data_IF_095038530956
#
_entry.id   IF_095038530956
#
_cell.length_a   1.000
_cell.length_b   1.000
_cell.length_c   1.000
_cell.angle_alpha   90.00
_cell.angle_beta   90.00
_cell.angle_gamma   90.00
#
_symmetry.space_group_name_H-M   'P 1'
#
loop_
_entity.id
_entity.type
_entity.pdbx_description
1 polymer ?
#
# COMPACT_ATOMS: atom_id res chain seq x y z
N UNK A 1 -48.80 -45.74 -37.05
CA UNK A 1 -50.22 -46.03 -35.83
C UNK A 1 -49.24 -45.59 -35.03
N UNK A 2 -50.02 -44.90 -34.19
CA UNK A 2 -48.85 -44.36 -32.77
C UNK A 2 -49.54 -44.61 -31.70
N UNK A 3 -48.99 -45.34 -30.51
CA UNK A 3 -48.72 -45.92 -29.78
C UNK A 3 -49.26 -45.08 -28.24
N UNK A 4 -50.51 -45.01 -28.08
CA UNK A 4 -51.36 -44.37 -27.12
C UNK A 4 -50.87 -44.70 -25.39
N UNK A 5 -50.03 -43.79 -24.82
CA UNK A 5 -49.64 -44.11 -23.85
C UNK A 5 -51.04 -44.04 -22.62
N UNK A 6 -50.58 -45.09 -21.64
CA UNK A 6 -51.38 -45.30 -20.39
C UNK A 6 -50.70 -45.55 -19.02
N UNK A 7 -51.74 -45.21 -18.13
CA UNK A 7 -51.04 -45.23 -16.72
C UNK A 7 -50.97 -46.97 -16.33
N UNK A 8 -50.13 -46.75 -15.24
CA UNK A 8 -49.78 -48.58 -14.61
C UNK A 8 -50.60 -49.11 -14.14
N UNK A 9 -52.18 -48.29 -14.18
CA UNK A 9 -53.45 -49.52 -13.95
C UNK A 9 -54.10 -49.50 -15.08
N UNK A 10 -53.62 -49.42 -16.40
CA UNK A 10 -54.08 -49.40 -17.55
C UNK A 10 -55.33 -48.44 -18.18
N UNK A 11 -55.41 -47.70 -17.54
CA UNK A 11 -56.55 -46.53 -18.28
C UNK A 11 -55.65 -45.14 -19.51
N UNK A 12 -56.19 -44.94 -20.41
CA UNK A 12 -55.70 -43.91 -21.08
C UNK A 12 -55.20 -42.81 -20.68
N UNK A 13 -54.14 -42.16 -20.79
CA UNK A 13 -53.79 -40.80 -20.64
C UNK A 13 -54.85 -39.43 -21.75
N UNK A 14 -55.36 -39.42 -20.89
CA UNK A 14 -56.31 -37.97 -21.26
C UNK A 14 -55.24 -36.36 -22.03
N UNK A 15 -54.54 -36.31 -22.80
CA UNK A 15 -54.05 -35.08 -22.79
C UNK A 15 -55.08 -33.77 -22.53
N UNK A 16 -55.63 -34.05 -21.48
CA UNK A 16 -56.08 -32.14 -20.91
C UNK A 16 -54.99 -31.11 -21.32
N UNK A 17 -55.25 -30.27 -21.87
CA UNK A 17 -54.06 -29.27 -21.71
C UNK A 17 -54.38 -28.50 -20.75
N UNK A 18 -53.09 -29.25 -20.02
CA UNK A 18 -52.50 -28.96 -18.60
C UNK A 18 -51.86 -27.28 -18.79
N UNK A 19 -52.46 -26.94 -17.18
CA UNK A 19 -52.05 -25.46 -16.79
C UNK A 19 -51.10 -25.32 -16.29
N UNK A 20 -50.14 -26.39 -16.62
CA UNK A 20 -48.04 -26.68 -16.86
C UNK A 20 -47.91 -25.48 -17.91
N UNK A 21 -48.49 -24.74 -18.85
CA UNK A 21 -47.73 -22.96 -19.06
C UNK A 21 -47.82 -22.19 -18.50
N UNK A 22 -48.63 -21.93 -17.02
CA UNK A 22 -48.58 -20.84 -16.38
C UNK A 22 -47.84 -21.43 -15.37
N UNK A 23 -47.22 -22.53 -14.88
CA UNK A 23 -46.52 -23.19 -13.84
C UNK A 23 -44.95 -23.06 -14.24
N UNK A 24 -44.83 -23.71 -16.09
CA UNK A 24 -43.55 -23.38 -16.31
C UNK A 24 -42.70 -22.59 -16.81
N UNK A 25 -44.07 -21.20 -17.04
CA UNK A 25 -43.57 -19.80 -17.25
C UNK A 25 -43.31 -18.91 -16.02
N UNK A 26 -43.86 -19.11 -14.43
CA UNK A 26 -43.55 -19.13 -13.34
C UNK A 26 -42.07 -19.51 -12.98
N UNK A 27 -41.91 -20.84 -13.35
CA UNK A 27 -40.24 -21.48 -12.56
C UNK A 27 -39.31 -20.96 -13.75
N UNK A 28 -39.72 -20.42 -15.26
CA UNK A 28 -38.61 -19.76 -16.07
C UNK A 28 -38.21 -18.63 -15.53
N UNK A 29 -39.56 -17.67 -15.47
CA UNK A 29 -39.28 -15.94 -14.63
C UNK A 29 -38.85 -16.24 -12.92
N UNK A 30 -39.12 -17.14 -12.24
CA UNK A 30 -38.02 -17.16 -11.04
C UNK A 30 -36.66 -17.45 -11.09
N UNK A 31 -36.44 -18.18 -12.10
CA UNK A 31 -34.94 -18.63 -13.06
C UNK A 31 -34.11 -17.45 -13.37
N UNK A 32 -35.03 -16.95 -14.45
CA UNK A 32 -34.58 -16.00 -14.58
C UNK A 32 -34.30 -14.45 -13.58
N UNK A 33 -34.68 -14.44 -12.69
CA UNK A 33 -34.70 -13.20 -11.53
C UNK A 33 -33.37 -14.02 -10.35
N UNK A 34 -32.97 -14.77 -10.77
CA UNK A 34 -32.33 -15.35 -10.20
C UNK A 34 -31.03 -15.39 -10.84
N UNK A 35 -30.88 -15.70 -12.08
CA UNK A 35 -29.66 -15.38 -12.92
C UNK A 35 -29.70 -13.97 -13.31
N UNK A 36 -30.45 -13.27 -13.47
CA UNK A 36 -29.60 -11.28 -12.91
C UNK A 36 -29.64 -10.73 -11.63
N UNK A 37 -29.94 -11.61 -11.01
CA UNK A 37 -29.17 -11.22 -9.17
C UNK A 37 -27.63 -11.72 -9.38
N UNK A 38 -27.68 -12.95 -9.75
CA UNK A 38 -25.94 -13.46 -9.97
C UNK A 38 -25.36 -12.62 -10.56
N UNK A 39 -25.89 -12.70 -11.69
CA UNK A 39 -24.92 -11.54 -13.21
C UNK A 39 -24.56 -10.06 -11.84
N UNK A 40 -25.40 -9.41 -11.44
CA UNK A 40 -25.50 -8.23 -10.32
C UNK A 40 -24.35 -8.54 -9.88
N UNK A 41 -24.09 -9.16 -8.74
CA UNK A 41 -23.18 -10.02 -8.39
C UNK A 41 -21.98 -9.92 -8.43
N UNK A 42 -21.87 -10.65 -9.34
CA UNK A 42 -20.51 -11.37 -10.53
C UNK A 42 -20.19 -9.99 -11.18
N UNK A 43 -20.71 -8.86 -11.74
CA UNK A 43 -20.46 -7.16 -11.96
C UNK A 43 -19.64 -6.64 -10.81
N UNK A 44 -20.43 -6.95 -9.44
CA UNK A 44 -19.92 -5.89 -8.70
C UNK A 44 -18.77 -6.71 -7.90
N UNK A 45 -18.47 -7.65 -7.99
CA UNK A 45 -17.48 -8.93 -7.55
C UNK A 45 -16.20 -8.52 -8.67
N UNK A 46 -16.19 -7.86 -9.92
CA UNK A 46 -15.31 -8.45 -10.79
C UNK A 46 -15.09 -6.56 -10.61
N UNK A 47 -15.77 -5.68 -9.97
CA UNK A 47 -15.07 -4.57 -10.12
C UNK A 47 -14.51 -4.07 -8.90
N UNK A 48 -15.07 -4.95 -8.19
CA UNK A 48 -14.19 -4.75 -6.76
C UNK A 48 -12.66 -5.37 -6.77
N UNK A 49 -12.36 -6.61 -7.41
CA UNK A 49 -11.15 -7.36 -7.99
C UNK A 49 -10.68 -6.48 -8.56
N UNK A 50 -11.05 -5.90 -9.58
CA UNK A 50 -10.33 -5.00 -10.20
C UNK A 50 -9.73 -3.60 -10.02
N UNK A 51 -10.42 -3.11 -8.93
CA UNK A 51 -10.20 -2.06 -8.11
C UNK A 51 -8.86 -2.22 -7.36
N UNK A 52 -9.41 -3.39 -6.70
CA UNK A 52 -8.12 -4.25 -5.40
C UNK A 52 -6.80 -4.45 -6.08
N UNK A 53 -6.48 -5.13 -7.37
CA UNK A 53 -5.45 -5.16 -8.06
C UNK A 53 -4.90 -3.76 -8.94
N UNK A 54 -5.78 -2.85 -9.24
CA UNK A 54 -5.56 -1.62 -9.73
C UNK A 54 -4.47 -0.88 -8.49
N UNK A 55 -4.86 -0.99 -7.19
CA UNK A 55 -4.36 -0.73 -5.47
C UNK A 55 -3.31 -1.07 -5.67
N UNK A 56 -2.74 -2.64 -5.38
CA UNK A 56 -1.58 -3.40 -5.09
C UNK A 56 -0.92 -2.60 -6.58
N UNK A 57 -1.17 -2.32 -7.69
CA UNK A 57 0.16 -2.41 -8.98
C UNK A 57 0.70 -0.55 -8.32
N UNK A 58 -0.12 0.07 -7.67
CA UNK A 58 0.19 1.38 -7.47
C UNK A 58 0.98 1.04 -6.20
N UNK A 59 0.49 0.82 -5.34
CA UNK A 59 0.82 0.33 -4.05
C UNK A 59 2.67 -0.69 -4.10
N UNK A 60 2.82 -0.78 -5.13
CA UNK A 60 3.96 -2.01 -5.47
C UNK A 60 4.92 -0.60 -6.34
N UNK A 61 4.47 -0.17 -6.97
CA UNK A 61 4.90 1.13 -7.65
C UNK A 61 5.62 2.11 -6.64
N UNK A 62 4.57 2.77 -5.46
CA UNK A 62 4.82 3.61 -4.82
C UNK A 62 6.48 2.81 -3.50
N UNK A 63 6.13 1.53 -3.40
CA UNK A 63 7.25 1.12 -2.40
C UNK A 63 8.35 1.02 -3.37
N UNK A 64 8.58 0.23 -4.56
CA UNK A 64 9.46 0.93 -5.31
C UNK A 64 10.32 1.91 -5.83
N UNK A 65 9.36 3.22 -5.73
CA UNK A 65 9.68 4.33 -5.85
C UNK A 65 10.71 4.95 -4.13
N UNK A 66 10.16 4.70 -3.83
CA UNK A 66 10.53 4.93 -1.95
C UNK A 66 11.80 4.16 -1.76
N UNK A 67 12.05 2.24 -2.35
CA UNK A 67 13.49 1.87 -2.21
C UNK A 67 14.52 2.83 -3.12
N UNK A 68 14.16 2.90 -4.35
CA UNK A 68 14.69 4.23 -4.98
C UNK A 68 15.70 5.33 -4.19
N UNK A 69 14.12 6.01 -3.64
CA UNK A 69 14.84 7.50 -2.98
C UNK A 69 15.58 7.33 -1.44
N UNK A 70 15.08 6.19 -0.92
CA UNK A 70 15.95 5.30 0.59
C UNK A 70 17.52 4.70 -0.25
N UNK A 71 17.80 4.14 -1.53
CA UNK A 71 19.42 3.67 -1.30
C UNK A 71 20.12 5.47 -2.12
N UNK A 72 19.57 6.18 -2.81
CA UNK A 72 20.03 7.27 -3.06
C UNK A 72 20.27 8.13 -2.37
N UNK A 73 19.41 8.47 -1.01
CA UNK A 73 19.99 8.80 0.23
C UNK A 73 20.98 8.30 1.08
N UNK A 74 21.09 7.07 1.08
CA UNK A 74 22.08 6.10 1.68
C UNK A 74 24.10 6.56 1.01
N UNK A 75 23.59 7.05 0.03
CA UNK A 75 24.93 7.50 -0.93
C UNK A 75 25.60 8.75 -0.09
N UNK A 76 24.34 9.69 0.66
CA UNK A 76 25.24 10.86 1.67
C UNK A 76 26.14 10.49 2.83
N UNK A 77 27.07 11.36 2.80
CA UNK A 77 27.78 11.50 4.24
C UNK A 77 27.77 12.33 4.94
N UNK A 78 27.63 13.94 4.80
CA UNK A 78 27.27 14.61 5.65
C UNK A 78 25.84 14.56 6.10
N UNK A 79 25.69 14.89 7.41
CA UNK A 79 24.62 15.04 7.98
C UNK A 79 24.32 16.44 8.34
N UNK A 80 22.56 17.20 8.43
CA UNK A 80 22.87 18.44 8.69
C UNK A 80 23.01 19.50 7.72
N UNK A 81 22.73 18.74 6.88
CA UNK A 81 23.96 19.78 5.91
C UNK A 81 22.60 19.54 4.25
N UNK A 82 22.41 20.57 3.43
CA UNK A 82 21.81 20.31 1.93
C UNK A 82 22.29 19.55 1.65
N UNK A 83 21.15 18.55 0.65
CA UNK A 83 21.60 17.63 0.00
C UNK A 83 22.54 18.25 -1.19
N UNK A 84 23.28 17.09 -1.73
CA UNK A 84 23.58 17.45 -3.60
C UNK A 84 22.44 17.49 -4.05
N UNK A 85 22.65 18.59 -4.91
CA UNK A 85 21.85 18.74 -6.17
C UNK A 85 21.52 17.64 -7.14
N UNK A 86 22.19 16.97 -7.33
CA UNK A 86 21.80 15.92 -8.13
C UNK A 86 21.28 14.85 -7.30
N UNK A 87 21.39 14.64 -6.25
CA UNK A 87 20.30 13.42 -5.27
C UNK A 87 19.05 14.15 -5.35
N UNK A 88 19.56 15.84 -4.41
CA UNK A 88 17.70 16.63 -4.50
C UNK A 88 16.74 16.50 -5.72
N UNK A 89 17.18 16.51 -7.07
CA UNK A 89 16.70 16.21 -8.26
C UNK A 89 16.23 15.26 -8.10
N UNK A 90 16.89 13.93 -8.31
CA UNK A 90 16.35 13.17 -8.37
C UNK A 90 15.52 12.25 -7.44
N UNK A 91 15.99 12.72 -5.86
CA UNK A 91 14.57 12.33 -4.72
C UNK A 91 13.21 12.93 -4.89
N UNK A 92 13.65 14.47 -5.40
CA UNK A 92 12.43 15.31 -5.49
C UNK A 92 11.55 14.89 -6.96
N UNK A 93 11.98 14.50 -7.94
CA UNK A 93 11.24 13.74 -8.77
C UNK A 93 10.72 12.51 -8.52
N UNK A 94 10.92 11.99 -7.92
CA UNK A 94 10.39 10.21 -7.30
C UNK A 94 9.48 10.95 -6.19
N UNK A 95 9.35 11.75 -5.59
CA UNK A 95 8.72 12.47 -4.67
C UNK A 95 7.45 12.71 -5.37
N UNK A 96 7.69 13.55 -6.47
CA UNK A 96 6.16 14.21 -7.34
C UNK A 96 5.81 12.65 -8.05
N UNK A 97 6.58 11.82 -8.80
CA UNK A 97 5.79 10.36 -9.02
C UNK A 97 4.66 9.85 -8.06
N UNK A 98 5.82 9.39 -6.61
CA UNK A 98 4.88 9.04 -5.73
C UNK A 98 3.77 9.92 -5.38
N UNK A 99 3.46 11.33 -5.35
CA UNK A 99 2.10 11.96 -5.07
C UNK A 99 1.42 11.99 -6.39
N UNK A 100 2.18 11.82 -7.36
CA UNK A 100 0.78 11.29 -8.81
C UNK A 100 0.07 9.90 -8.57
N UNK A 101 0.77 9.03 -7.97
CA UNK A 101 0.53 7.78 -7.90
C UNK A 101 -0.83 7.79 -6.30
N UNK A 102 -0.17 8.20 -5.76
CA UNK A 102 -1.47 8.27 -4.58
C UNK A 102 -2.18 9.15 -5.07
N UNK A 103 -2.75 9.85 -5.98
CA UNK A 103 -3.59 11.08 -6.66
C UNK A 103 -4.38 10.16 -7.47
N UNK A 104 -3.73 9.32 -8.24
CA UNK A 104 -4.43 7.93 -9.19
C UNK A 104 -4.93 7.13 -8.08
N UNK A 105 -4.59 7.20 -7.21
CA UNK A 105 -5.29 6.12 -6.17
C UNK A 105 -6.57 6.49 -5.55
N UNK A 106 -6.83 7.67 -5.08
CA UNK A 106 -7.85 8.64 -5.04
C UNK A 106 -9.22 7.98 -5.57
N UNK A 107 -9.22 7.86 -6.37
CA UNK A 107 -11.08 6.87 -7.02
C UNK A 107 -11.42 5.76 -6.92
N UNK A 108 -10.35 5.38 -6.57
CA UNK A 108 -10.41 3.70 -5.96
C UNK A 108 -10.49 3.86 -4.08
N UNK A 109 -9.89 4.42 -3.34
CA UNK A 109 -9.98 4.66 -2.04
C UNK A 109 -11.25 5.74 -1.57
N UNK A 110 -12.06 5.90 -2.52
CA UNK A 110 -13.11 6.99 -2.03
C UNK A 110 -14.39 6.40 -2.40
N UNK A 111 -15.02 6.95 -1.18
CA UNK A 111 -16.21 5.65 -1.23
C UNK A 111 -16.69 5.75 -0.16
N UNK A 112 -17.57 4.47 -0.10
CA UNK A 112 -18.78 3.97 1.04
C UNK A 112 -17.58 2.83 1.35
N UNK A 113 -16.76 2.18 0.57
CA UNK A 113 -15.90 0.91 1.38
C UNK A 113 -14.41 1.67 1.18
N UNK A 114 -14.22 3.16 1.83
CA UNK A 114 -12.77 3.63 1.98
C UNK A 114 -12.03 2.79 2.60
N UNK A 115 -12.48 2.26 3.85
CA UNK A 115 -11.60 1.41 4.68
C UNK A 115 -11.01 0.25 4.18
N UNK A 116 -12.23 -0.85 3.18
CA UNK A 116 -11.74 -1.56 2.72
C UNK A 116 -10.25 -2.28 2.17
N UNK A 117 -10.30 -1.18 1.04
CA UNK A 117 -9.18 -0.74 0.31
C UNK A 117 -7.82 -0.12 0.56
N UNK A 118 -7.90 0.19 1.95
CA UNK A 118 -6.78 1.09 2.47
C UNK A 118 -5.26 0.03 2.78
N UNK A 119 -5.76 -1.35 3.43
CA UNK A 119 -5.21 -1.81 3.53
C UNK A 119 -4.34 -2.13 2.35
N UNK A 120 -4.40 -2.29 1.00
CA UNK A 120 -3.50 -2.28 -0.07
C UNK A 120 -2.57 -1.73 -0.35
N UNK A 121 -3.28 -0.08 0.40
CA UNK A 121 -2.00 1.10 0.54
C UNK A 121 -1.12 1.41 1.59
N UNK A 122 -1.43 0.67 2.54
CA UNK A 122 -1.05 0.48 4.07
C UNK A 122 0.65 0.21 3.94
N UNK A 123 1.17 -0.75 3.11
CA UNK A 123 2.67 -1.18 2.84
C UNK A 123 3.24 -0.20 2.22
N UNK A 124 2.64 0.66 1.02
CA UNK A 124 3.23 1.43 0.58
C UNK A 124 3.23 2.92 1.38
N UNK A 125 2.26 2.89 2.07
CA UNK A 125 2.39 3.97 3.14
C UNK A 125 3.76 4.27 3.96
N UNK A 126 3.66 2.98 4.43
CA UNK A 126 4.56 2.34 5.37
C UNK A 126 6.31 2.51 5.20
N UNK A 127 6.61 2.06 3.93
CA UNK A 127 7.51 2.69 2.58
C UNK A 127 8.34 4.25 2.49
N UNK A 128 6.65 4.49 1.86
CA UNK A 128 6.59 6.31 1.84
C UNK A 128 7.26 6.90 3.32
N UNK A 129 6.76 6.59 4.36
CA UNK A 129 7.46 7.07 5.72
C UNK A 129 8.48 6.67 5.74
N UNK A 130 9.14 6.10 5.51
CA UNK A 130 10.57 5.68 5.78
C UNK A 130 11.24 6.50 4.74
N UNK A 131 11.09 6.55 3.18
CA UNK A 131 12.06 7.55 2.71
C UNK A 131 11.89 8.91 3.26
N UNK A 132 10.53 9.11 3.27
CA UNK A 132 10.20 10.86 3.79
C UNK A 132 11.10 10.93 5.14
N UNK A 133 10.91 10.21 6.32
CA UNK A 133 11.79 10.14 7.15
C UNK A 133 12.67 10.26 7.43
N UNK A 134 13.91 9.51 6.56
CA UNK A 134 14.61 9.28 6.22
C UNK A 134 15.76 11.00 5.64
N UNK A 135 14.99 10.97 4.25
CA UNK A 135 15.13 12.64 4.09
C UNK A 135 15.13 13.50 4.96
N UNK A 136 14.33 13.88 5.58
CA UNK A 136 14.00 14.68 6.92
C UNK A 136 15.05 14.61 7.70
N UNK A 137 15.43 13.45 8.01
CA UNK A 137 16.53 12.92 9.41
C UNK A 137 17.68 13.39 9.07
N UNK A 138 18.23 13.23 7.52
CA UNK A 138 19.07 13.67 6.88
C UNK A 138 19.80 15.35 6.72
N UNK A 139 19.01 15.83 6.56
CA UNK A 139 18.11 17.62 6.27
C UNK A 139 18.42 18.90 7.73
N UNK A 140 17.46 17.21 8.70
CA UNK A 140 17.07 18.61 9.58
C UNK A 140 18.01 17.78 11.12
N UNK A 141 18.20 16.77 10.51
CA UNK A 141 18.23 15.59 11.90
C UNK A 141 17.41 15.72 13.51
N UNK A 142 16.13 15.72 12.51
CA UNK A 142 14.72 15.80 13.44
C UNK A 142 14.23 14.78 13.00
N UNK A 143 12.96 14.12 13.48
CA UNK A 143 12.27 13.02 13.69
C UNK A 143 10.72 13.70 12.83
N UNK A 144 9.83 13.61 11.62
CA UNK A 144 9.20 14.11 11.14
C UNK A 144 8.27 13.33 11.48
N UNK A 145 7.11 14.49 12.32
CA UNK A 145 5.32 14.08 12.95
C UNK A 145 4.53 13.22 11.90
N UNK A 146 3.65 12.59 12.76
CA UNK A 146 2.57 11.88 12.10
C UNK A 146 1.62 13.50 11.23
N UNK A 147 1.22 14.36 11.96
CA UNK A 147 0.77 15.41 11.29
C UNK A 147 1.37 16.02 10.30
N UNK A 148 2.91 16.26 9.73
CA UNK A 148 3.40 16.54 9.21
C UNK A 148 3.66 15.98 7.47
N UNK A 149 3.77 14.61 8.31
CA UNK A 149 3.42 13.51 7.11
C UNK A 149 2.30 13.11 6.43
N UNK A 150 1.01 13.62 7.09
CA UNK A 150 -0.19 13.82 6.63
C UNK A 150 -0.44 14.97 5.49
N UNK A 151 0.42 15.93 6.09
CA UNK A 151 0.35 17.41 4.85
C UNK A 151 1.14 17.34 3.30
N UNK A 152 1.59 16.14 3.83
CA UNK A 152 2.50 15.90 2.29
C UNK A 152 1.58 14.66 1.49
N UNK A 153 0.46 13.94 1.62
CA UNK A 153 -0.23 13.19 1.17
C UNK A 153 -1.72 13.36 1.16
N UNK A 154 -2.27 13.50 0.12
CA UNK A 154 -3.74 14.08 -0.03
C UNK A 154 -4.65 13.36 1.18
N UNK A 155 -5.58 13.87 1.65
CA UNK A 155 -6.34 14.24 2.70
C UNK A 155 -7.04 12.59 2.58
N UNK A 156 -7.41 12.40 1.52
CA UNK A 156 -8.25 11.05 1.25
C UNK A 156 -7.82 9.84 1.58
N UNK A 157 -6.28 9.80 1.60
CA UNK A 157 -5.24 8.62 2.03
C UNK A 157 -5.54 8.82 3.19
N UNK A 158 -5.68 7.96 3.86
CA UNK A 158 -5.67 7.20 5.41
C UNK A 158 -4.44 7.23 5.98
N UNK A 159 -3.37 7.84 6.70
CA UNK A 159 -2.60 7.70 7.36
C UNK A 159 -2.80 7.12 8.57
N UNK A 160 -2.47 5.64 8.85
CA UNK A 160 -2.43 5.33 10.54
C UNK A 160 -1.79 5.50 11.48
N UNK A 161 -1.41 5.51 12.72
CA UNK A 161 -0.37 5.62 13.73
C UNK A 161 0.28 4.57 13.73
N UNK A 162 -0.61 3.40 13.24
CA UNK A 162 0.14 1.96 12.86
C UNK A 162 0.98 2.24 11.65
N UNK A 163 0.63 2.99 10.58
CA UNK A 163 1.29 2.75 9.04
C UNK A 163 2.53 3.32 9.70
N UNK A 164 2.97 4.76 10.41
CA UNK A 164 3.55 6.18 11.06
C UNK A 164 4.59 5.06 11.74
N UNK A 165 4.29 4.40 12.81
CA UNK A 165 5.24 3.79 13.94
C UNK A 165 5.56 2.40 12.85
N UNK A 166 5.48 1.61 11.83
CA UNK A 166 5.94 0.80 10.89
C UNK A 166 6.83 0.86 10.60
N UNK A 167 6.43 2.40 9.76
CA UNK A 167 7.65 3.27 8.50
C UNK A 167 9.00 3.51 9.68
N UNK A 168 8.94 4.51 10.74
CA UNK A 168 9.79 4.59 11.71
C UNK A 168 10.47 2.96 12.19
N UNK A 169 10.23 2.22 12.59
CA UNK A 169 10.54 1.02 12.36
C UNK A 169 11.54 0.61 11.62
N UNK A 170 11.37 0.51 10.13
CA UNK A 170 11.85 0.57 9.20
C UNK A 170 12.98 1.69 8.80
N UNK A 171 12.83 2.78 9.24
CA UNK A 171 13.69 3.49 9.17
C UNK A 171 14.98 3.71 9.85
N UNK A 172 14.35 3.08 11.40
CA UNK A 172 15.91 2.60 12.22
C UNK A 172 16.71 1.74 11.60
N UNK A 173 16.04 0.92 10.78
CA UNK A 173 17.11 -0.33 10.17
C UNK A 173 18.27 0.61 8.90
N UNK A 174 17.57 1.91 8.57
CA UNK A 174 17.98 2.57 7.62
C UNK A 174 19.00 3.43 8.22
N UNK A 175 18.62 3.87 9.47
CA UNK A 175 19.57 4.73 10.00
C UNK A 175 20.91 4.21 10.25
N UNK A 176 20.74 2.80 11.32
CA UNK A 176 21.87 2.01 11.58
C UNK A 176 22.89 1.51 10.18
N UNK A 177 22.00 1.05 9.12
CA UNK A 177 22.61 0.89 7.52
C UNK A 177 23.66 1.95 6.69
N UNK A 178 23.11 3.34 7.50
CA UNK A 178 24.14 4.57 7.19
C UNK A 178 24.88 5.13 7.93
N UNK A 179 24.57 4.89 9.51
CA UNK A 179 26.13 4.95 10.17
C UNK A 179 27.18 3.78 10.17
N UNK A 180 26.70 2.45 10.03
CA UNK A 180 27.83 1.44 9.63
C UNK A 180 28.66 1.82 8.57
N UNK A 181 27.84 2.31 7.14
CA UNK A 181 28.64 2.70 5.72
C UNK A 181 28.99 3.91 5.78
N UNK A 182 29.06 4.78 7.11
CA UNK A 182 29.33 5.79 7.54
C UNK A 182 30.87 5.93 7.75
N UNK A 183 31.14 4.85 8.92
CA UNK A 183 32.17 4.14 9.61
C UNK A 183 33.13 3.74 8.64
N UNK A 184 32.73 2.84 7.58
CA UNK A 184 33.72 1.73 7.07
C UNK A 184 34.39 3.18 6.12
N UNK A 185 33.33 3.91 5.35
CA UNK A 185 34.06 4.89 4.74
C UNK A 185 35.21 5.92 5.36
N UNK A 186 34.85 6.41 6.49
CA UNK A 186 35.55 7.66 7.34
C UNK A 186 37.30 6.43 7.42
N UNK A 187 37.34 5.17 8.01
CA UNK A 187 38.35 4.39 7.80
C UNK A 187 39.19 4.29 6.72
N UNK A 188 38.85 4.67 5.82
CA UNK A 188 39.80 4.32 4.42
C UNK A 188 40.31 5.67 3.78
N UNK A 189 39.29 6.70 4.74
CA UNK A 189 40.97 8.05 4.59
C UNK A 189 41.29 8.68 5.39
N UNK A 190 41.94 7.86 6.71
CA UNK A 190 42.48 8.29 7.67
C UNK A 190 43.78 7.72 8.07
N UNK A 191 44.28 8.09 8.06
CA UNK A 191 46.02 7.40 8.35
C UNK A 191 45.87 7.78 9.92
N UNK A 192 45.87 6.11 10.55
CA UNK A 192 45.87 5.78 11.91
C UNK A 192 45.42 6.65 12.86
N UNK A 193 44.72 7.40 12.81
CA UNK A 193 44.85 8.30 14.26
C UNK A 193 43.34 8.81 14.28
N UNK A 194 42.33 8.89 13.36
CA UNK A 194 40.82 9.32 14.08
C UNK A 194 39.75 7.88 13.28
N UNK A 195 39.96 6.41 14.35
CA UNK A 195 38.65 5.60 14.05
C UNK A 195 38.09 6.28 15.14
N UNK A 196 36.27 6.84 14.35
CA UNK A 196 35.69 6.95 15.29
C UNK A 196 34.33 7.64 14.14
N UNK A 197 33.70 8.14 14.16
CA UNK A 197 32.40 8.77 13.92
C UNK A 197 32.43 10.15 13.77
N UNK A 198 32.67 10.96 12.75
CA UNK A 198 32.23 12.25 13.43
C UNK A 198 31.43 12.38 14.36
N UNK A 199 31.35 14.10 14.78
CA UNK A 199 30.38 14.26 16.08
C UNK A 199 29.30 14.25 15.96
N UNK A 200 29.02 14.82 14.39
CA UNK A 200 27.19 14.27 13.89
C UNK A 200 26.73 13.18 13.83
N UNK A 201 28.05 12.25 13.30
CA UNK A 201 27.39 10.47 13.05
C UNK A 201 27.26 10.06 14.48
N UNK A 202 27.98 10.07 15.61
CA UNK A 202 28.54 9.74 17.26
C UNK A 202 26.32 10.25 17.75
N UNK A 203 25.80 11.42 16.80
CA UNK A 203 24.63 11.57 17.40
C UNK A 203 23.72 10.74 17.04
N UNK A 204 24.45 10.40 15.62
CA UNK A 204 23.39 8.86 15.14
C UNK A 204 22.97 8.21 16.03
N UNK A 205 24.11 7.73 16.54
CA UNK A 205 23.47 5.80 17.64
C UNK A 205 23.07 6.66 19.01
N UNK A 206 22.95 8.34 18.93
CA UNK A 206 22.35 8.54 20.48
C UNK A 206 21.16 8.49 20.05
N UNK A 207 20.65 9.12 18.95
CA UNK A 207 19.23 9.28 18.49
C UNK A 207 18.54 7.81 17.70
N UNK A 208 19.15 6.76 17.75
CA UNK A 208 18.68 5.35 17.60
C UNK A 208 18.54 4.98 19.06
N UNK A 209 19.51 5.07 19.94
CA UNK A 209 18.98 4.83 21.40
C UNK A 209 17.73 5.07 21.61
N UNK A 210 18.11 6.39 21.89
CA UNK A 210 16.73 7.13 22.44
C UNK A 210 15.14 6.86 21.59
N UNK A 211 14.93 6.76 20.64
CA UNK A 211 14.37 6.43 20.01
C UNK A 211 13.54 4.80 19.84
N UNK A 212 14.54 3.89 19.90
CA UNK A 212 14.30 2.56 20.42
C UNK A 212 14.26 2.54 22.15
N UNK A 213 14.41 3.33 23.06
CA UNK A 213 13.81 3.58 24.68
C UNK A 213 12.59 4.24 24.51
N UNK A 214 12.18 4.80 23.57
CA UNK A 214 10.56 5.90 23.54
C UNK A 214 9.93 4.46 22.97
N UNK A 215 10.23 3.91 21.98
CA UNK A 215 9.78 2.53 21.77
C UNK A 215 9.35 1.51 22.51
N UNK A 216 10.04 1.35 23.32
CA UNK A 216 10.15 -0.05 24.37
C UNK A 216 9.09 0.32 25.47
N UNK A 217 8.98 1.84 25.52
CA UNK A 217 8.13 2.78 26.52
C UNK A 217 6.80 2.62 25.86
N UNK A 218 6.29 1.89 24.56
CA UNK A 218 4.92 2.40 24.30
C UNK A 218 4.41 0.64 24.45
#
# INVERSE_FOLDING_TARGET
>A
MAGTKRTWDGKQLSLQPNNNEHQTTTMAEQSAQILSIFETFRNELDEHHDRRERLIKISRDITALSKKIIFSLQRIRKLNAPLPENITKETQSRFTQIQSLFTNALPDVTGPNKWRYQRQLSGAIQEYIEALSFHHYLTTQTLITLPEVCTKLPAEILVTEEDYLLGLFDLTGEMMRFAVTALSAGSVASDEKKMGLSREQNGIVVDLREMRSLFEGL
#
